data_IF_389012814340
#
_entry.id   IF_389012814340
#
_cell.length_a   1.000
_cell.length_b   1.000
_cell.length_c   1.000
_cell.angle_alpha   90.00
_cell.angle_beta   90.00
_cell.angle_gamma   90.00
#
_symmetry.space_group_name_H-M   'P 1'
#
loop_
_entity.id
_entity.type
_entity.pdbx_description
1 polymer ?
#
# COMPACT_ATOMS: atom_id res chain seq x y z
N UNK A 1 6.27 15.70 66.05
CA UNK A 1 6.49 14.69 65.92
C UNK A 1 6.22 13.74 63.84
N UNK A 2 7.40 13.66 63.76
CA UNK A 2 7.85 13.08 62.56
C UNK A 2 7.74 11.92 62.31
N UNK A 3 6.44 11.29 61.37
CA UNK A 3 6.37 10.24 60.50
C UNK A 3 7.35 10.15 59.14
N UNK A 4 8.26 9.82 59.05
CA UNK A 4 9.23 9.48 58.06
C UNK A 4 8.76 7.79 57.46
N UNK A 5 8.23 8.36 56.56
CA UNK A 5 7.63 6.65 55.47
C UNK A 5 8.64 6.29 54.54
N UNK A 6 9.09 5.23 55.18
CA UNK A 6 10.32 4.46 54.22
C UNK A 6 9.83 4.04 52.79
N UNK A 7 10.46 4.32 51.60
CA UNK A 7 10.27 3.85 50.66
C UNK A 7 10.49 2.36 50.58
N UNK A 8 8.78 1.58 49.87
CA UNK A 8 9.18 0.12 49.77
C UNK A 8 9.50 -0.40 48.39
N UNK A 9 10.59 -0.46 48.06
CA UNK A 9 11.64 -0.86 47.11
C UNK A 9 10.56 -2.68 46.68
N UNK A 10 10.17 -1.87 45.26
CA UNK A 10 9.56 -2.73 44.46
C UNK A 10 10.53 -3.78 44.09
N UNK A 11 10.17 -5.11 43.85
CA UNK A 11 11.31 -6.22 43.60
C UNK A 11 11.61 -6.17 41.86
N UNK A 12 12.68 -5.94 41.05
CA UNK A 12 13.13 -6.06 39.82
C UNK A 12 12.52 -6.48 38.69
N UNK A 13 11.54 -5.58 38.10
CA UNK A 13 10.41 -6.05 36.78
C UNK A 13 12.33 -6.38 35.98
N UNK A 14 12.85 -7.47 36.08
CA UNK A 14 13.71 -7.69 34.60
C UNK A 14 12.74 -7.25 33.28
N UNK A 15 14.06 -6.68 32.62
CA UNK A 15 13.99 -6.00 31.21
C UNK A 15 13.57 -6.74 30.60
N UNK A 16 12.22 -7.15 30.20
CA UNK A 16 11.60 -7.85 29.16
C UNK A 16 11.21 -7.07 27.80
N UNK A 17 11.80 -5.90 27.85
CA UNK A 17 11.57 -5.06 26.41
C UNK A 17 12.92 -5.58 25.78
N UNK A 18 13.06 -6.52 25.03
CA UNK A 18 13.73 -6.59 24.07
C UNK A 18 13.71 -5.55 23.00
N UNK A 19 14.27 -4.73 22.92
CA UNK A 19 14.56 -3.13 21.54
C UNK A 19 12.97 -3.68 21.18
N UNK A 20 12.46 -2.12 20.86
CA UNK A 20 11.73 -2.35 20.10
C UNK A 20 11.17 -1.68 18.53
N UNK A 21 12.94 -2.58 17.85
CA UNK A 21 12.90 -1.85 16.93
C UNK A 21 13.27 -3.39 15.52
N UNK A 22 13.42 -4.38 15.70
CA UNK A 22 13.50 -5.66 15.17
C UNK A 22 12.49 -6.18 13.73
N UNK A 23 12.11 -4.81 13.25
CA UNK A 23 11.30 -5.38 12.04
C UNK A 23 11.38 -6.77 11.33
N UNK A 24 10.77 -7.65 11.50
CA UNK A 24 10.22 -8.98 10.97
C UNK A 24 11.66 -9.41 10.01
N UNK A 25 12.45 -10.69 9.94
CA UNK A 25 13.07 -11.04 8.87
C UNK A 25 12.31 -11.76 7.80
N UNK A 26 13.14 -11.69 7.01
CA UNK A 26 12.56 -12.79 5.81
C UNK A 26 11.69 -14.44 6.29
N UNK A 27 12.52 -15.01 7.07
CA UNK A 27 12.62 -16.35 7.42
C UNK A 27 11.52 -16.38 8.51
N UNK A 28 11.44 -15.18 9.69
CA UNK A 28 10.31 -14.83 10.48
C UNK A 28 8.61 -14.71 9.91
N UNK A 29 8.89 -13.94 8.42
CA UNK A 29 7.84 -14.19 7.45
C UNK A 29 7.24 -15.10 7.00
N UNK A 30 8.21 -15.93 6.37
CA UNK A 30 7.37 -17.39 5.41
C UNK A 30 7.08 -17.89 6.82
N UNK A 31 7.41 -18.21 7.97
CA UNK A 31 7.00 -18.90 9.06
C UNK A 31 5.90 -18.34 9.07
N UNK A 32 5.75 -17.15 9.82
CA UNK A 32 4.52 -16.26 10.28
C UNK A 32 3.23 -16.99 9.03
N UNK A 33 3.56 -16.79 7.77
CA UNK A 33 2.61 -17.02 6.66
C UNK A 33 2.43 -18.80 6.50
N UNK A 34 3.44 -19.48 6.17
CA UNK A 34 2.97 -21.03 6.35
C UNK A 34 2.23 -21.58 7.74
N UNK A 35 2.19 -20.68 8.83
CA UNK A 35 1.53 -21.38 9.83
C UNK A 35 0.00 -20.44 10.12
N UNK A 36 -0.25 -19.60 9.10
CA UNK A 36 -1.49 -19.19 9.35
C UNK A 36 -2.63 -19.87 8.89
N UNK A 37 -3.82 -20.32 9.99
CA UNK A 37 -4.31 -21.30 9.61
C UNK A 37 -5.76 -20.09 9.91
N UNK A 38 -6.77 -20.11 9.11
CA UNK A 38 -7.88 -20.14 8.81
C UNK A 38 -7.99 -18.18 7.94
N UNK A 39 -8.81 -18.06 7.82
CA UNK A 39 -9.37 -16.43 7.10
C UNK A 39 -8.53 -15.30 8.11
N UNK A 40 -9.35 -15.90 9.15
CA UNK A 40 -9.64 -14.80 10.79
C UNK A 40 -8.08 -14.47 10.88
N UNK A 41 -6.83 -15.21 11.00
CA UNK A 41 -5.68 -15.23 11.07
C UNK A 41 -4.90 -14.23 9.63
N UNK A 42 -5.08 -14.99 8.53
CA UNK A 42 -5.00 -13.97 7.40
C UNK A 42 -5.20 -12.68 7.64
N UNK A 43 -6.60 -11.88 8.02
CA UNK A 43 -6.80 -10.89 7.70
C UNK A 43 -6.70 -10.22 8.93
N UNK A 44 -6.10 -10.54 10.19
CA UNK A 44 -4.79 -9.86 11.33
C UNK A 44 -3.62 -9.96 10.77
N UNK A 45 -3.25 -10.95 10.36
CA UNK A 45 -1.82 -11.21 9.81
C UNK A 45 -1.90 -9.96 8.61
N UNK A 46 -2.76 -9.55 7.83
CA UNK A 46 -2.85 -8.77 6.55
C UNK A 46 -3.01 -6.99 7.34
N UNK A 47 -3.87 -6.57 8.35
CA UNK A 47 -4.13 -5.81 9.33
C UNK A 47 -2.70 -5.34 9.77
N UNK A 48 -2.23 -6.44 10.59
CA UNK A 48 -0.82 -5.94 10.97
C UNK A 48 0.70 -5.63 10.40
N UNK A 49 0.76 -6.63 9.31
CA UNK A 49 1.47 -6.40 8.40
C UNK A 49 1.79 -5.00 7.34
N UNK A 50 0.65 -5.30 6.73
CA UNK A 50 0.56 -4.15 5.48
C UNK A 50 0.01 -2.75 6.05
N UNK A 51 -0.69 -3.10 6.66
CA UNK A 51 -1.33 -1.58 7.43
C UNK A 51 -1.19 -0.58 7.90
N UNK A 52 -0.66 -1.40 9.32
CA UNK A 52 -0.24 -1.15 10.72
C UNK A 52 0.95 -0.91 10.99
N UNK A 53 1.22 0.04 11.95
CA UNK A 53 2.86 0.83 12.21
C UNK A 53 3.64 1.46 11.34
N UNK A 54 4.74 1.43 11.65
CA UNK A 54 5.68 2.37 10.73
C UNK A 54 6.82 1.79 9.52
N UNK A 55 6.72 2.01 8.53
CA UNK A 55 7.01 1.66 7.03
C UNK A 55 8.65 1.05 7.52
N UNK A 56 9.02 0.39 6.89
CA UNK A 56 10.98 0.51 7.28
C UNK A 56 11.80 1.35 6.69
N UNK A 57 11.06 2.11 5.53
CA UNK A 57 11.93 3.37 5.25
C UNK A 57 11.47 4.56 5.95
N UNK A 58 10.72 4.18 7.10
CA UNK A 58 10.66 5.66 7.84
C UNK A 58 11.00 5.13 9.13
N UNK A 59 11.87 4.05 9.38
CA UNK A 59 12.44 3.46 11.02
C UNK A 59 12.35 4.53 11.49
N UNK A 60 12.51 4.87 12.55
CA UNK A 60 12.88 5.91 13.87
C UNK A 60 12.24 7.68 13.41
N UNK A 61 11.59 7.69 12.13
CA UNK A 61 11.40 8.60 11.80
C UNK A 61 9.49 9.07 11.12
N UNK A 62 8.80 8.66 12.38
CA UNK A 62 7.56 8.80 12.02
C UNK A 62 6.96 10.51 12.06
N UNK A 63 7.40 11.44 12.34
CA UNK A 63 7.13 12.26 11.67
C UNK A 63 7.62 12.87 10.49
N UNK A 64 8.15 12.71 9.68
CA UNK A 64 8.78 12.40 8.24
C UNK A 64 7.77 11.43 7.45
N UNK A 65 7.65 10.35 8.43
CA UNK A 65 6.12 9.14 7.79
C UNK A 65 4.70 10.30 7.81
N UNK A 66 4.30 11.24 8.72
CA UNK A 66 3.30 11.72 9.07
C UNK A 66 3.35 13.16 7.76
N UNK A 67 4.19 13.30 7.69
CA UNK A 67 4.47 14.48 6.38
C UNK A 67 4.29 14.39 5.73
N UNK A 68 4.87 12.93 4.94
CA UNK A 68 4.60 12.16 3.66
C UNK A 68 3.30 11.82 3.48
N UNK A 69 2.29 10.95 4.46
CA UNK A 69 1.46 10.98 4.24
C UNK A 69 0.31 12.09 3.66
N UNK A 70 0.55 13.29 4.84
CA UNK A 70 0.22 14.38 5.01
C UNK A 70 0.05 15.18 2.93
N UNK A 71 1.01 15.06 2.71
CA UNK A 71 1.31 15.79 1.23
C UNK A 71 0.31 14.66 -0.03
N UNK A 72 0.47 13.16 0.43
CA UNK A 72 -0.32 13.07 -0.55
C UNK A 72 -2.11 13.11 -0.73
N UNK A 73 -1.88 12.97 1.15
CA UNK A 73 -3.62 12.94 1.13
C UNK A 73 -3.81 14.70 0.66
N UNK A 74 -3.26 15.76 0.94
CA UNK A 74 -3.68 17.26 0.39
C UNK A 74 -3.83 17.28 -0.95
N UNK A 75 -3.01 16.11 -1.86
CA UNK A 75 -2.97 16.96 -3.06
C UNK A 75 -4.08 16.12 -3.83
N UNK A 76 -4.45 14.35 -3.01
CA UNK A 76 -5.94 14.45 -3.63
C UNK A 76 -7.21 14.30 -2.98
N UNK A 77 -7.46 15.29 -1.69
CA UNK A 77 -8.43 15.76 -0.95
C UNK A 77 -8.75 14.74 -0.48
N UNK A 78 -8.00 13.73 0.28
CA UNK A 78 -8.63 12.75 0.94
C UNK A 78 -7.88 12.90 2.59
N UNK A 79 -8.17 12.22 3.50
CA UNK A 79 -7.35 11.80 4.96
C UNK A 79 -5.74 11.32 5.02
N UNK A 80 -5.31 11.85 5.75
CA UNK A 80 -3.63 11.44 5.97
C UNK A 80 -3.87 10.21 6.26
N UNK A 81 -4.30 9.11 6.75
CA UNK A 81 -5.48 8.26 7.71
C UNK A 81 -5.85 6.88 6.52
N UNK A 82 -5.85 7.91 4.91
CA UNK A 82 -6.05 6.82 4.00
C UNK A 82 -4.94 6.79 2.98
N UNK A 83 -4.21 7.38 3.43
CA UNK A 83 -2.40 6.64 3.00
C UNK A 83 -1.66 5.94 3.49
N UNK A 84 -1.20 5.07 3.01
CA UNK A 84 -0.46 4.02 3.59
C UNK A 84 0.59 3.56 2.55
N UNK A 85 1.95 3.10 3.13
CA UNK A 85 3.23 2.88 2.60
C UNK A 85 2.89 0.72 2.97
N UNK A 86 3.06 0.18 1.76
CA UNK A 86 2.96 -1.50 1.40
C UNK A 86 4.07 -1.88 0.53
N UNK A 87 4.10 -3.24 0.60
CA UNK A 87 5.53 -3.72 -0.49
C UNK A 87 6.33 -3.36 0.45
N UNK A 88 7.89 -3.39 -0.11
CA UNK A 88 8.95 -4.00 -0.05
C UNK A 88 9.59 -2.75 0.97
N UNK A 89 8.83 -1.62 0.62
CA UNK A 89 9.69 -0.56 1.98
C UNK A 89 8.40 -0.22 3.30
N UNK A 90 7.86 -0.83 2.96
CA UNK A 90 7.17 -1.77 4.92
C UNK A 90 7.94 -2.36 5.23
N UNK A 91 7.98 -3.80 4.43
CA UNK A 91 8.55 -4.52 5.20
C UNK A 91 10.28 -4.65 5.30
N UNK A 92 10.97 -4.23 4.58
CA UNK A 92 12.51 -3.94 4.25
C UNK A 92 13.03 -5.22 3.56
N UNK A 93 11.91 -5.82 3.42
CA UNK A 93 12.05 -6.43 1.69
C UNK A 93 11.02 -6.75 1.09
N UNK A 94 10.80 -7.43 -0.20
CA UNK A 94 9.43 -7.93 -0.98
C UNK A 94 9.03 -9.16 -0.81
N UNK A 95 7.56 -9.06 0.11
CA UNK A 95 7.39 -10.24 0.80
C UNK A 95 7.15 -11.66 -0.84
N UNK A 96 6.82 -10.41 -1.71
CA UNK A 96 6.56 -11.79 -2.78
C UNK A 96 7.99 -12.57 -3.54
N UNK A 97 9.11 -11.65 -3.40
CA UNK A 97 10.60 -12.08 -4.44
C UNK A 97 11.31 -12.47 -3.30
N UNK A 98 10.93 -12.26 -1.89
CA UNK A 98 11.78 -12.48 -0.88
C UNK A 98 13.11 -11.78 -0.90
N UNK A 99 13.70 -10.72 -1.83
CA UNK A 99 14.44 -9.87 -1.83
C UNK A 99 14.80 -8.69 -1.05
N UNK A 100 15.82 -8.62 -0.77
CA UNK A 100 16.04 -6.72 0.40
C UNK A 100 15.92 -5.75 -0.10
N UNK A 101 14.51 -4.85 0.48
CA UNK A 101 14.96 -3.92 0.14
C UNK A 101 16.23 -2.96 -0.03
N UNK A 102 16.74 -2.25 -1.11
CA UNK A 102 17.60 -1.36 -1.66
C UNK A 102 17.54 -0.09 -2.43
N UNK A 103 18.07 0.70 -2.80
CA UNK A 103 18.02 1.93 -3.16
C UNK A 103 17.48 1.32 -4.66
N UNK A 104 17.27 0.71 -5.61
CA UNK A 104 16.37 -0.12 -6.34
C UNK A 104 15.25 -0.37 -6.33
N UNK A 105 14.45 -0.11 -5.10
CA UNK A 105 13.02 -0.51 -4.83
C UNK A 105 12.04 1.04 -4.81
N UNK A 106 11.05 0.45 -5.31
CA UNK A 106 10.04 1.30 -4.93
C UNK A 106 9.38 1.69 -3.90
N UNK A 107 8.88 2.94 -3.92
CA UNK A 107 7.67 3.12 -2.43
C UNK A 107 6.80 3.03 -3.03
N UNK A 108 5.89 1.68 -2.87
CA UNK A 108 4.58 1.25 -2.99
C UNK A 108 3.61 2.01 -1.92
N UNK A 109 2.62 3.25 -2.70
CA UNK A 109 1.71 4.04 -1.63
C UNK A 109 -0.16 3.04 -2.14
N UNK A 110 -0.29 3.17 -0.98
CA UNK A 110 -1.57 2.49 -1.52
C UNK A 110 -2.81 3.80 -0.69
N UNK A 111 -3.45 4.28 -1.60
CA UNK A 111 -4.63 5.11 -1.14
C UNK A 111 -6.28 4.64 -1.35
N UNK A 112 -7.24 4.50 -0.18
CA UNK A 112 -8.33 3.96 -0.02
C UNK A 112 -8.90 5.10 0.29
N UNK A 113 -9.88 5.88 -0.69
CA UNK A 113 -10.62 6.47 -0.53
C UNK A 113 -12.07 6.28 -1.23
N UNK A 114 -13.45 5.99 -1.11
CA UNK A 114 -14.67 5.75 -1.83
C UNK A 114 -14.75 7.18 -2.58
N UNK A 115 -14.96 8.08 -1.99
CA UNK A 115 -15.63 9.53 -3.13
C UNK A 115 -14.36 9.45 -4.31
N UNK A 116 -13.13 9.13 -3.87
CA UNK A 116 -11.99 9.63 -5.42
C UNK A 116 -12.36 8.38 -5.68
N UNK A 117 -12.89 7.14 -5.57
CA UNK A 117 -12.53 5.80 -6.42
C UNK A 117 -13.84 6.32 -7.15
N UNK A 118 -15.39 6.32 -6.62
CA UNK A 118 -16.38 6.88 -7.19
C UNK A 118 -15.97 7.80 -9.05
N UNK A 119 -15.53 9.05 -8.40
CA UNK A 119 -14.61 10.05 -9.44
C UNK A 119 -14.35 9.35 -10.60
N UNK A 120 -13.46 8.15 -10.63
CA UNK A 120 -13.25 7.05 -11.31
C UNK A 120 -13.72 5.99 -11.97
N UNK A 121 -14.99 6.09 -11.49
CA UNK A 121 -15.86 5.04 -11.80
C UNK A 121 -16.98 5.31 -12.75
N UNK A 122 -17.35 6.61 -12.32
CA UNK A 122 -17.99 7.56 -13.72
C UNK A 122 -17.88 7.59 -14.59
N UNK A 123 -16.40 8.46 -14.94
CA UNK A 123 -15.55 8.49 -15.74
C UNK A 123 -15.40 7.07 -16.95
N UNK A 124 -15.18 6.07 -15.91
CA UNK A 124 -14.80 4.37 -16.68
C UNK A 124 -16.64 3.93 -17.51
N UNK A 125 -17.53 4.19 -16.65
CA UNK A 125 -18.48 4.30 -16.70
C UNK A 125 -19.13 4.62 -18.14
N UNK A 126 -19.11 5.90 -18.22
CA UNK A 126 -19.01 6.84 -19.71
C UNK A 126 -18.27 6.60 -20.49
N UNK A 127 -16.77 6.03 -20.32
CA UNK A 127 -16.05 5.46 -21.45
C UNK A 127 -16.79 4.00 -22.01
N UNK A 128 -17.31 3.23 -21.22
CA UNK A 128 -17.89 1.78 -21.21
C UNK A 128 -18.83 2.11 -22.08
N UNK A 129 -19.92 3.29 -22.15
CA UNK A 129 -21.03 3.37 -22.60
C UNK A 129 -20.79 3.98 -24.38
N UNK A 130 -19.50 4.84 -24.18
CA UNK A 130 -19.08 5.40 -26.03
C UNK A 130 -18.31 4.13 -26.37
N UNK A 131 -17.72 3.18 -25.60
CA UNK A 131 -17.35 1.84 -26.42
C UNK A 131 -18.85 0.84 -26.85
N UNK A 132 -19.84 1.10 -26.07
CA UNK A 132 -20.97 -0.02 -26.57
C UNK A 132 -21.67 0.41 -27.63
N UNK A 133 -21.88 2.20 -28.05
CA UNK A 133 -22.53 3.05 -28.52
C UNK A 133 -21.21 3.01 -29.96
N UNK A 134 -20.47 2.34 -30.27
CA UNK A 134 -19.57 2.13 -31.15
C UNK A 134 -18.85 4.24 -31.58
N UNK A 135 -19.15 4.88 -30.44
CA UNK A 135 -18.42 6.01 -30.35
C UNK A 135 -16.54 6.15 -30.58
N UNK A 136 -16.52 5.09 -29.70
CA UNK A 136 -15.05 4.79 -29.28
C UNK A 136 -14.66 3.29 -30.05
N UNK A 137 -13.62 2.99 -31.00
CA UNK A 137 -13.58 1.91 -31.46
C UNK A 137 -12.13 1.57 -30.61
N UNK A 138 -11.45 0.37 -30.05
CA UNK A 138 -10.12 -0.05 -29.58
C UNK A 138 -9.83 -0.97 -30.77
N UNK A 139 -8.42 -1.54 -31.28
CA UNK A 139 -7.49 -1.80 -31.50
C UNK A 139 -7.48 -2.85 -30.85
N UNK A 140 -6.96 -3.80 -31.51
CA UNK A 140 -6.63 -5.14 -30.54
C UNK A 140 -5.73 -5.22 -29.43
N UNK A 141 -5.19 -4.43 -29.27
CA UNK A 141 -3.76 -4.14 -28.32
C UNK A 141 -4.36 -3.30 -27.17
N UNK A 142 -5.63 -1.80 -27.53
CA UNK A 142 -6.09 -1.08 -26.28
C UNK A 142 -7.44 -1.60 -25.93
N UNK A 143 -7.65 -2.83 -26.57
CA UNK A 143 -8.91 -3.84 -25.75
C UNK A 143 -8.20 -4.65 -24.82
N UNK A 144 -7.42 -5.11 -25.24
CA UNK A 144 -6.26 -5.71 -23.97
C UNK A 144 -5.92 -5.60 -23.38
N UNK A 145 -5.38 -3.79 -23.27
CA UNK A 145 -4.68 -2.93 -22.35
C UNK A 145 -6.32 -2.38 -21.30
N UNK A 146 -7.07 -2.70 -22.18
CA UNK A 146 -8.44 -2.02 -21.66
C UNK A 146 -9.15 -3.59 -20.85
N UNK A 147 -8.98 -4.34 -21.33
CA UNK A 147 -9.78 -5.66 -20.19
C UNK A 147 -8.67 -5.70 -19.20
N UNK A 148 -7.30 -5.59 -18.77
CA UNK A 148 -6.45 -5.53 -18.29
C UNK A 148 -6.76 -4.98 -16.74
N UNK A 149 -7.00 -3.21 -17.62
CA UNK A 149 -7.67 -2.39 -16.50
C UNK A 149 -8.84 -2.56 -15.88
N UNK A 150 -9.76 -3.31 -16.39
CA UNK A 150 -11.07 -3.16 -16.25
C UNK A 150 -11.03 -4.57 -14.43
N UNK A 151 -10.54 -5.72 -14.88
CA UNK A 151 -9.84 -6.45 -14.42
C UNK A 151 -9.23 -6.28 -12.98
N UNK A 152 -8.65 -5.31 -12.73
CA UNK A 152 -8.44 -4.85 -11.14
C UNK A 152 -9.30 -4.11 -11.02
N UNK A 153 -9.97 -2.87 -12.10
CA UNK A 153 -10.90 -1.89 -11.49
C UNK A 153 -11.85 -2.35 -10.89
N UNK A 154 -12.91 -3.71 -11.37
CA UNK A 154 -13.60 -4.24 -11.14
C UNK A 154 -13.40 -4.86 -9.29
N UNK A 155 -11.91 -5.04 -9.18
CA UNK A 155 -11.97 -5.34 -7.94
C UNK A 155 -11.46 -4.55 -7.13
N UNK A 156 -11.98 -3.22 -7.38
CA UNK A 156 -11.67 -2.44 -6.27
C UNK A 156 -10.12 -1.26 -6.27
N UNK A 157 -9.55 -1.77 -7.31
CA UNK A 157 -8.37 -1.06 -7.52
C UNK A 157 -7.73 -0.83 -8.63
N UNK A 158 -8.14 0.99 -8.01
CA UNK A 158 -8.34 1.66 -10.08
C UNK A 158 -6.23 1.60 -9.79
N UNK A 159 -5.55 1.21 -11.18
CA UNK A 159 -4.42 1.06 -11.39
C UNK A 159 -4.36 2.27 -12.61
N UNK A 160 -3.50 3.64 -12.36
CA UNK A 160 -3.27 5.11 -12.75
C UNK A 160 -2.72 4.37 -14.15
N UNK A 161 -1.51 3.63 -14.77
CA UNK A 161 -0.61 3.28 -15.43
C UNK A 161 -1.09 1.97 -16.10
N UNK A 162 -2.71 1.66 -15.87
CA UNK A 162 -3.22 0.70 -16.72
C UNK A 162 -4.65 1.52 -17.63
N UNK A 163 -4.85 2.95 -17.15
CA UNK A 163 -5.71 3.71 -17.49
C UNK A 163 -5.47 3.63 -19.19
N UNK A 164 -6.90 3.62 -19.59
CA UNK A 164 -6.71 4.03 -21.61
C UNK A 164 -6.41 5.04 -22.04
N UNK A 165 -5.50 5.33 -22.79
CA UNK A 165 -4.68 6.11 -22.95
C UNK A 165 -5.22 6.91 -24.33
N UNK A 166 -6.72 6.47 -24.94
CA UNK A 166 -7.24 7.10 -25.99
C UNK A 166 -8.18 8.01 -25.98
N UNK A 167 -8.28 8.44 -24.61
CA UNK A 167 -9.28 9.87 -24.39
C UNK A 167 -8.61 11.31 -24.07
N UNK A 168 -8.76 12.40 -24.03
CA UNK A 168 -8.02 13.50 -23.42
C UNK A 168 -7.88 13.07 -21.77
N UNK A 169 -9.50 12.85 -21.65
CA UNK A 169 -9.68 13.05 -19.61
C UNK A 169 -8.81 11.83 -19.02
N UNK A 170 -8.36 10.27 -19.69
CA UNK A 170 -7.62 9.74 -18.87
C UNK A 170 -6.01 9.72 -18.89
N UNK A 171 -5.45 10.64 -20.23
CA UNK A 171 -4.60 11.33 -20.41
C UNK A 171 -4.22 12.14 -18.66
N UNK A 172 -5.08 13.43 -18.83
CA UNK A 172 -4.96 14.11 -18.05
C UNK A 172 -4.93 13.33 -16.60
N UNK A 173 -5.64 12.31 -16.17
CA UNK A 173 -5.86 11.92 -15.02
C UNK A 173 -4.28 11.10 -14.76
N UNK A 174 -3.94 10.23 -15.77
CA UNK A 174 -2.97 9.55 -15.67
C UNK A 174 -1.40 10.74 -15.64
N UNK A 175 -1.51 11.84 -16.57
CA UNK A 175 -0.47 12.50 -16.38
C UNK A 175 -0.09 13.49 -14.92
N UNK A 176 -1.72 13.89 -14.58
CA UNK A 176 -1.48 14.45 -12.99
C UNK A 176 -1.25 13.52 -12.63
N UNK A 177 -1.41 12.43 -12.06
CA UNK A 177 -0.64 11.41 -11.00
C UNK A 177 0.44 11.19 -11.05
N UNK A 178 0.85 10.62 -12.41
CA UNK A 178 2.25 10.40 -12.82
C UNK A 178 3.23 11.71 -12.57
N UNK A 179 2.34 12.95 -12.53
CA UNK A 179 3.60 14.48 -12.77
C UNK A 179 3.69 14.25 -11.03
N UNK A 180 2.67 14.44 -10.13
CA UNK A 180 2.42 14.45 -8.61
C UNK A 180 3.07 13.25 -8.17
N UNK A 181 3.44 12.10 -8.14
CA UNK A 181 4.19 11.11 -7.71
C UNK A 181 5.92 11.22 -8.18
N UNK A 182 6.65 11.49 -8.90
CA UNK A 182 7.56 11.92 -9.68
C UNK A 182 8.14 13.12 -9.18
N UNK A 183 7.19 14.07 -8.62
CA UNK A 183 7.59 15.45 -7.43
C UNK A 183 7.94 15.12 -6.49
N UNK A 184 7.63 14.41 -5.94
CA UNK A 184 8.36 13.66 -4.37
C UNK A 184 8.62 12.16 -4.86
N UNK A 185 9.21 11.93 -5.59
CA UNK A 185 10.32 10.97 -5.86
C UNK A 185 11.71 11.84 -6.02
N UNK A 186 12.92 10.57 -5.82
CA UNK A 186 14.33 10.98 -5.98
C UNK A 186 14.81 12.35 -5.18
N UNK A 187 14.16 12.04 -4.08
CA UNK A 187 14.63 13.27 -2.52
C UNK A 187 14.21 14.76 -3.04
N UNK A 188 12.97 14.43 -3.35
CA UNK A 188 12.43 15.45 -3.15
C UNK A 188 11.15 15.98 -2.23
N UNK A 189 10.78 14.65 -1.44
CA UNK A 189 10.28 14.36 -0.28
C UNK A 189 10.66 13.55 0.34
N UNK A 190 10.36 13.52 1.98
CA UNK A 190 10.89 12.54 3.17
C UNK A 190 11.07 11.25 2.87
N UNK A 191 10.78 10.65 1.56
CA UNK A 191 11.11 9.10 1.58
C UNK A 191 12.89 9.07 1.02
N UNK A 192 13.24 9.91 0.65
CA UNK A 192 14.51 9.96 0.35
C UNK A 192 14.58 9.88 -1.20
N UNK A 193 15.83 9.01 -1.56
CA UNK A 193 15.94 9.18 -3.14
C UNK A 193 15.21 8.01 -3.90
N UNK A 194 14.06 7.48 -3.30
CA UNK A 194 13.54 6.89 -4.12
C UNK A 194 12.13 7.37 -4.93
N UNK A 195 11.80 6.01 -6.09
CA UNK A 195 10.87 6.31 -6.70
C UNK A 195 9.71 5.96 -6.17
N UNK A 196 8.02 7.02 -5.99
CA UNK A 196 7.10 6.77 -5.29
C UNK A 196 6.30 6.31 -6.66
N UNK A 197 5.51 5.16 -6.27
CA UNK A 197 4.48 4.79 -7.39
C UNK A 197 2.73 4.49 -6.13
N UNK A 198 1.94 4.42 -6.65
CA UNK A 198 0.56 4.76 -5.60
C UNK A 198 -0.29 3.58 -6.77
N UNK A 199 -1.12 3.15 -6.00
CA UNK A 199 -2.34 2.64 -6.64
C UNK A 199 -3.43 3.08 -5.57
N UNK A 200 -4.61 3.70 -6.28
CA UNK A 200 -5.92 3.81 -5.24
C UNK A 200 -7.08 2.23 -5.11
N UNK A 201 -7.26 2.19 -4.12
CA UNK A 201 -8.59 1.39 -3.98
C UNK A 201 -9.74 1.90 -3.20
N UNK A 202 -11.04 1.68 -3.40
CA UNK A 202 -12.34 1.83 -3.54
C UNK A 202 -12.25 2.35 -1.94
N UNK A 203 -11.98 1.08 -1.28
CA UNK A 203 -11.61 1.45 0.68
C UNK A 203 -10.81 0.45 0.98
N UNK A 204 -10.26 0.61 2.39
CA UNK A 204 -9.73 -0.38 3.06
C UNK A 204 -9.78 -2.01 2.96
N UNK A 205 -11.27 -2.24 2.93
CA UNK A 205 -11.72 -3.54 2.60
C UNK A 205 -11.36 -4.14 1.42
N UNK A 206 -10.80 -3.46 0.50
CA UNK A 206 -10.93 -4.08 -0.79
C UNK A 206 -9.07 -3.82 -1.13
N UNK A 207 -8.56 -3.24 -0.34
CA UNK A 207 -7.05 -3.26 -0.48
C UNK A 207 -6.78 -4.77 0.74
N UNK A 208 -7.29 -4.80 1.71
CA UNK A 208 -7.08 -5.78 2.64
C UNK A 208 -7.41 -7.17 1.87
N UNK A 209 -8.36 -6.94 1.08
CA UNK A 209 -8.64 -8.34 0.38
C UNK A 209 -7.79 -8.19 -0.91
N UNK A 210 -7.40 -7.56 -1.22
CA UNK A 210 -5.79 -7.40 -2.58
C UNK A 210 -4.63 -8.13 -1.67
N UNK A 211 -4.65 -7.38 -1.01
CA UNK A 211 -3.25 -8.12 -0.20
C UNK A 211 -3.07 -9.66 0.56
N UNK A 212 -4.23 -9.73 0.82
CA UNK A 212 -5.09 -11.26 1.29
C UNK A 212 -4.80 -12.22 0.39
N UNK A 213 -4.99 -12.41 -0.56
CA UNK A 213 -5.09 -12.84 -2.32
C UNK A 213 -3.71 -13.15 -2.14
N UNK A 214 -2.76 -11.68 -2.11
CA UNK A 214 -1.03 -12.14 -2.52
C UNK A 214 -0.73 -12.82 -1.54
N UNK A 215 -0.92 -13.08 -0.13
CA UNK A 215 -0.52 -14.04 0.88
C UNK A 215 -0.93 -15.27 0.64
N UNK A 216 -2.19 -15.73 0.03
CA UNK A 216 -2.78 -17.27 -0.79
C UNK A 216 -1.37 -17.39 -1.40
N UNK A 217 -1.34 -16.64 -2.35
CA UNK A 217 -0.65 -16.96 -3.55
C UNK A 217 1.12 -17.03 -2.55
N UNK A 218 1.29 -16.69 -1.87
CA UNK A 218 2.46 -16.89 -1.34
C UNK A 218 2.72 -18.10 -0.85
N UNK A 219 1.80 -18.16 -0.08
CA UNK A 219 1.44 -19.89 1.04
C UNK A 219 1.64 -20.60 -0.01
N UNK A 220 1.03 -20.92 -0.63
CA UNK A 220 1.03 -21.48 -2.16
C UNK A 220 2.58 -21.83 -2.63
N UNK A 221 3.01 -21.06 -3.13
CA UNK A 221 4.36 -21.21 -3.24
C UNK A 221 5.29 -21.48 -2.61
N UNK A 222 5.05 -21.31 -0.91
CA UNK A 222 6.36 -22.08 -0.37
C UNK A 222 5.54 -23.71 -0.08
N UNK A 223 4.53 -23.64 -0.09
CA UNK A 223 3.96 -25.49 -0.28
C UNK A 223 4.48 -26.10 -1.56
N UNK A 224 5.03 -25.09 -2.21
CA UNK A 224 5.33 -25.75 -3.84
C UNK A 224 6.92 -25.86 -3.68
N UNK A 225 7.85 -25.59 -2.54
CA UNK A 225 9.09 -25.67 -3.00
C UNK A 225 9.49 -26.58 -1.61
#
# INVERSE_FOLDING_TARGET
MSFVGRPTQSPGVGSKYKNVTAKMTIEEYKDSVINLDGEDQRKIFTQKSYFHGLPFVFNEREDDYYFFRKRIADNFQVEFYEVMIVGSSKFGFSPYKFTKFSLDSDIDVVIFNETLFEKYFDLVSEYQYKIKNQEIRLNTEQYKKYLKFIKYFIRGWMRPDLLPQNTQAFKEIKKDWDDFFKSISHSKSEVGNYIVKAGLFKNQKYAEKYYRSSIEEILKKLKSL
#
